data_IF_192111661585
#
_entry.id   IF_192111661585
#
_cell.length_a   1.000
_cell.length_b   1.000
_cell.length_c   1.000
_cell.angle_alpha   90.00
_cell.angle_beta   90.00
_cell.angle_gamma   90.00
#
_symmetry.space_group_name_H-M   'P 1'
#
loop_
_entity.id
_entity.type
_entity.pdbx_description
1 polymer ?
#
# COMPACT_ATOMS: atom_id res chain seq x y z
N UNK A 1 -6.93 14.13 -1.58
CA UNK A 1 -6.95 15.97 -1.01
C UNK A 1 -8.02 16.60 -1.75
N UNK A 2 -7.85 16.33 -3.56
CA UNK A 2 -8.28 17.47 -4.62
C UNK A 2 -9.41 17.09 -4.79
N UNK A 3 -10.45 15.92 -4.71
CA UNK A 3 -11.53 15.76 -5.31
C UNK A 3 -12.81 16.28 -5.00
N UNK A 4 -12.87 17.08 -4.14
CA UNK A 4 -13.81 18.58 -3.46
C UNK A 4 -13.98 19.70 -4.23
N UNK A 5 -12.39 19.82 -5.01
CA UNK A 5 -12.06 20.92 -5.88
C UNK A 5 -12.40 20.74 -7.04
N UNK A 6 -11.97 19.01 -7.50
CA UNK A 6 -11.75 18.68 -9.26
C UNK A 6 -12.79 17.91 -9.43
N UNK A 7 -13.16 17.83 -10.52
CA UNK A 7 -13.46 16.48 -11.06
C UNK A 7 -12.01 15.74 -11.67
N UNK A 8 -11.98 14.54 -11.05
CA UNK A 8 -10.79 13.55 -11.64
C UNK A 8 -11.24 12.49 -11.76
N UNK A 9 -10.22 12.41 -12.85
CA UNK A 9 -10.13 10.38 -13.22
C UNK A 9 -9.22 10.64 -13.01
N UNK A 10 -8.78 9.10 -12.11
CA UNK A 10 -7.56 8.65 -11.76
C UNK A 10 -7.43 6.83 -12.03
N UNK A 11 -6.19 6.45 -12.10
CA UNK A 11 -6.16 4.88 -12.40
C UNK A 11 -6.68 4.32 -11.33
N UNK A 12 -7.22 2.94 -11.71
CA UNK A 12 -8.22 1.50 -10.59
C UNK A 12 -7.30 1.09 -10.10
N UNK A 13 -7.01 0.54 -8.57
CA UNK A 13 -6.13 0.17 -8.52
C UNK A 13 -4.49 -0.08 -8.77
N UNK A 14 -4.13 -1.15 -9.21
CA UNK A 14 -2.63 -0.82 -9.75
C UNK A 14 -2.57 -0.95 -11.20
N UNK A 15 -3.49 0.01 -11.74
CA UNK A 15 -2.85 -0.33 -13.29
C UNK A 15 -1.87 0.48 -13.67
N UNK A 16 -1.14 0.51 -13.52
CA UNK A 16 0.32 1.05 -13.81
C UNK A 16 1.12 0.94 -15.03
N UNK A 17 1.30 -0.48 -15.89
CA UNK A 17 1.48 -1.36 -16.98
C UNK A 17 1.37 -0.13 -18.20
N UNK A 18 1.69 -0.25 -19.24
CA UNK A 18 1.39 0.47 -20.44
C UNK A 18 -0.04 0.21 -20.78
N UNK A 19 -0.67 -1.56 -20.88
CA UNK A 19 -2.42 -1.33 -21.20
C UNK A 19 -3.39 -0.64 -19.89
N UNK A 20 -2.79 -0.81 -18.47
CA UNK A 20 -3.61 -0.46 -17.40
C UNK A 20 -3.65 1.13 -17.27
N UNK A 21 -2.54 1.98 -17.80
CA UNK A 21 -2.63 3.13 -18.36
C UNK A 21 -3.48 3.47 -19.39
N UNK A 22 -3.47 2.94 -20.61
CA UNK A 22 -4.15 3.16 -21.60
C UNK A 22 -5.30 3.18 -21.30
N UNK A 23 -6.47 2.11 -20.64
CA UNK A 23 -6.98 1.96 -20.15
C UNK A 23 -7.79 3.34 -19.51
N UNK A 24 -6.72 3.65 -18.57
CA UNK A 24 -7.05 4.45 -17.90
C UNK A 24 -7.47 6.00 -18.24
N UNK A 25 -6.30 6.42 -19.45
CA UNK A 25 -6.48 7.47 -20.18
C UNK A 25 -7.77 7.49 -21.14
N UNK A 26 -8.71 6.21 -21.00
CA UNK A 26 -9.61 6.18 -22.49
C UNK A 26 -10.81 7.00 -21.21
N UNK A 27 -10.55 6.85 -19.66
CA UNK A 27 -11.60 7.12 -19.23
C UNK A 27 -12.07 8.89 -19.31
N UNK A 28 -10.74 9.37 -19.14
CA UNK A 28 -10.89 10.90 -19.25
C UNK A 28 -12.19 11.31 -20.35
N UNK A 29 -12.65 12.68 -20.04
CA UNK A 29 -13.90 12.91 -20.75
C UNK A 29 -13.45 14.60 -20.68
N UNK A 30 -14.27 14.96 -21.27
CA UNK A 30 -14.19 16.58 -20.92
C UNK A 30 -14.46 17.48 -20.26
N UNK A 31 -15.26 16.76 -18.92
CA UNK A 31 -15.61 17.65 -18.03
C UNK A 31 -14.23 17.04 -16.45
N UNK A 32 -13.57 16.91 -17.02
CA UNK A 32 -12.34 16.25 -16.05
C UNK A 32 -11.15 17.46 -16.17
N UNK A 33 -11.23 17.44 -15.07
CA UNK A 33 -10.05 19.07 -14.58
C UNK A 33 -8.68 18.20 -14.23
N UNK A 34 -8.51 17.11 -13.20
CA UNK A 34 -7.56 16.19 -13.44
C UNK A 34 -7.55 14.83 -13.37
N UNK A 35 -6.87 14.57 -14.53
CA UNK A 35 -5.77 12.98 -14.68
C UNK A 35 -4.70 12.41 -13.36
N UNK A 36 -5.03 11.42 -12.52
CA UNK A 36 -4.14 10.82 -12.10
C UNK A 36 -3.61 9.50 -11.94
N UNK A 37 -2.40 9.29 -12.65
CA UNK A 37 -2.42 7.99 -13.34
C UNK A 37 -1.03 7.55 -12.75
N UNK A 38 -0.83 6.00 -11.92
CA UNK A 38 0.46 5.56 -11.60
C UNK A 38 1.28 5.02 -12.46
N UNK A 39 2.32 5.21 -12.88
CA UNK A 39 2.97 4.66 -13.89
C UNK A 39 4.02 3.62 -13.67
N UNK A 40 4.60 2.51 -13.92
CA UNK A 40 5.21 1.62 -13.35
C UNK A 40 6.05 0.93 -14.61
N UNK A 41 7.23 0.81 -14.77
CA UNK A 41 8.07 -0.01 -15.69
C UNK A 41 8.51 -1.28 -15.02
N UNK A 42 9.21 -2.31 -15.93
CA UNK A 42 9.85 -3.23 -16.02
C UNK A 42 11.24 -3.24 -16.37
N UNK A 43 11.37 -2.44 -17.61
CA UNK A 43 12.29 -2.37 -18.64
C UNK A 43 12.55 -1.44 -19.00
N UNK A 44 13.99 -0.91 -19.53
CA UNK A 44 13.78 0.15 -20.77
C UNK A 44 13.09 0.61 -21.75
N UNK A 45 12.81 1.47 -22.16
CA UNK A 45 11.66 2.82 -22.96
C UNK A 45 10.40 2.06 -22.72
N UNK A 46 9.83 1.50 -21.77
CA UNK A 46 8.42 1.44 -21.15
C UNK A 46 7.93 2.63 -20.79
N UNK A 47 8.87 3.32 -20.41
CA UNK A 47 8.84 5.06 -19.80
C UNK A 47 8.22 6.09 -20.50
N UNK A 48 8.52 5.72 -21.84
CA UNK A 48 8.48 6.64 -22.84
C UNK A 48 7.47 6.81 -23.40
N UNK A 49 6.64 5.19 -23.72
CA UNK A 49 5.08 5.16 -24.37
C UNK A 49 4.08 5.58 -23.39
N UNK A 50 4.85 5.37 -22.04
CA UNK A 50 3.83 5.52 -21.03
C UNK A 50 3.74 7.57 -21.22
N UNK A 51 4.78 8.11 -21.22
CA UNK A 51 4.29 9.73 -21.70
C UNK A 51 3.85 10.12 -22.56
N UNK A 52 4.16 9.44 -24.00
CA UNK A 52 3.17 10.20 -25.16
C UNK A 52 1.69 9.58 -24.87
N UNK A 53 1.13 8.42 -23.77
CA UNK A 53 -0.26 8.02 -23.32
C UNK A 53 -0.36 9.02 -22.62
N UNK A 54 0.03 9.62 -21.29
CA UNK A 54 0.05 10.46 -20.68
C UNK A 54 -0.22 11.71 -21.06
N UNK A 55 1.21 12.43 -21.43
CA UNK A 55 1.41 13.74 -22.02
C UNK A 55 1.41 14.62 -20.24
N UNK A 56 1.97 14.09 -19.30
CA UNK A 56 1.78 14.81 -17.89
C UNK A 56 2.16 15.87 -17.78
N UNK A 57 1.70 16.88 -17.22
CA UNK A 57 1.94 18.49 -16.98
C UNK A 57 2.45 18.82 -15.47
N UNK A 58 2.29 17.42 -14.31
CA UNK A 58 2.74 17.69 -12.84
C UNK A 58 3.48 16.26 -12.94
N UNK A 59 4.55 16.55 -12.29
CA UNK A 59 5.05 14.99 -11.82
C UNK A 59 5.36 14.62 -10.55
N UNK A 60 4.81 13.66 -10.05
CA UNK A 60 5.48 13.28 -8.03
C UNK A 60 6.24 11.89 -8.75
N UNK A 61 7.61 12.32 -7.92
CA UNK A 61 8.59 10.71 -8.09
C UNK A 61 8.49 10.58 -6.39
N UNK A 62 7.86 9.43 -6.10
CA UNK A 62 7.70 9.27 -4.61
C UNK A 62 9.24 8.80 -4.17
N UNK A 63 9.93 7.26 -4.79
CA UNK A 63 10.66 6.28 -3.97
C UNK A 63 11.06 5.96 -4.82
N UNK A 64 12.10 5.21 -5.20
CA UNK A 64 12.60 4.09 -6.56
C UNK A 64 13.29 2.57 -5.31
N UNK A 65 12.62 1.92 -5.33
CA UNK A 65 12.91 0.39 -4.72
C UNK A 65 13.55 0.13 -5.56
N UNK A 66 14.01 -1.40 -4.50
CA UNK A 66 14.34 -2.49 -5.40
C UNK A 66 13.32 -3.66 -6.36
N UNK A 67 12.64 -2.99 -6.15
CA UNK A 67 11.03 -4.23 -7.34
C UNK A 67 11.72 -3.24 -8.70
N UNK A 68 11.79 -4.94 -9.80
CA UNK A 68 12.04 -4.79 -10.98
C UNK A 68 13.51 -4.52 -11.13
N UNK A 69 14.60 -4.34 -9.93
CA UNK A 69 15.99 -4.07 -10.59
C UNK A 69 16.49 -5.46 -11.61
N UNK A 70 16.44 -6.09 -11.55
CA UNK A 70 16.60 -7.22 -12.47
C UNK A 70 16.74 -7.10 -13.48
N UNK A 71 15.49 -5.61 -14.49
CA UNK A 71 15.03 -5.26 -15.87
C UNK A 71 16.47 -3.68 -15.93
N UNK A 72 17.47 -3.51 -14.71
CA UNK A 72 17.84 -2.76 -15.19
C UNK A 72 19.73 -2.88 -14.61
N UNK A 73 20.48 -2.61 -15.11
CA UNK A 73 21.81 -2.48 -15.34
C UNK A 73 22.13 -1.40 -13.68
N UNK A 74 21.60 -0.83 -13.25
CA UNK A 74 21.73 0.21 -11.73
C UNK A 74 20.71 0.74 -11.29
N UNK A 75 20.76 1.48 -10.37
CA UNK A 75 19.55 2.23 -9.41
C UNK A 75 19.74 3.54 -10.20
N UNK A 76 20.96 3.92 -10.99
CA UNK A 76 20.93 5.58 -11.34
C UNK A 76 20.26 5.36 -13.13
N UNK A 77 20.47 3.88 -13.45
CA UNK A 77 20.02 3.48 -14.91
C UNK A 77 18.43 3.64 -14.82
N UNK A 78 17.53 3.25 -13.70
CA UNK A 78 16.60 3.27 -13.28
C UNK A 78 16.10 4.31 -12.79
N UNK A 79 16.65 5.14 -12.00
CA UNK A 79 16.23 6.49 -12.10
C UNK A 79 16.35 7.45 -13.57
N UNK A 80 16.76 7.25 -13.88
CA UNK A 80 17.02 8.53 -15.19
C UNK A 80 16.12 7.68 -16.17
N UNK A 81 15.97 6.04 -16.51
CA UNK A 81 14.42 5.46 -17.11
C UNK A 81 13.35 6.56 -17.15
N UNK A 82 12.99 6.11 -15.50
CA UNK A 82 11.82 6.69 -14.54
C UNK A 82 11.86 8.20 -14.73
N UNK A 83 12.76 9.12 -14.99
CA UNK A 83 12.77 10.90 -15.03
C UNK A 83 12.11 11.22 -16.37
N UNK A 84 12.11 9.78 -17.68
CA UNK A 84 12.10 10.74 -19.00
C UNK A 84 10.48 10.65 -18.86
N UNK A 85 9.38 10.33 -18.39
CA UNK A 85 8.10 10.51 -17.63
C UNK A 85 8.19 12.25 -17.66
N UNK A 86 8.55 12.61 -16.74
CA UNK A 86 8.83 14.05 -17.13
C UNK A 86 9.65 14.95 -17.84
N UNK A 87 9.61 14.54 -19.11
CA UNK A 87 10.22 15.31 -20.25
C UNK A 87 9.23 17.10 -20.23
N UNK A 88 8.35 16.68 -20.45
CA UNK A 88 7.47 18.20 -20.83
C UNK A 88 6.33 18.61 -19.71
N UNK A 89 7.05 17.91 -18.30
CA UNK A 89 6.03 18.51 -17.05
C UNK A 89 6.50 20.18 -16.83
N UNK A 90 5.48 21.15 -15.75
CA UNK A 90 5.88 21.85 -16.06
C UNK A 90 6.30 22.20 -14.36
N UNK A 91 6.32 20.97 -13.28
CA UNK A 91 6.88 21.01 -12.46
C UNK A 91 6.47 19.04 -11.39
N UNK A 92 7.62 18.64 -11.23
CA UNK A 92 8.19 17.50 -10.43
C UNK A 92 8.48 17.81 -9.01
N UNK A 93 7.89 17.05 -8.60
CA UNK A 93 7.87 17.04 -7.04
C UNK A 93 8.51 15.49 -6.30
N UNK A 94 9.74 15.75 -5.80
CA UNK A 94 10.79 14.81 -5.20
C UNK A 94 10.59 14.80 -3.80
N UNK A 95 11.21 13.70 -3.19
CA UNK A 95 11.91 13.52 -1.95
C UNK A 95 13.31 13.84 -2.07
N UNK A 96 14.06 15.06 -1.74
CA UNK A 96 15.32 15.22 -1.85
C UNK A 96 16.23 14.86 -0.82
N UNK A 97 15.92 13.73 0.01
CA UNK A 97 16.41 12.76 1.06
C UNK A 97 17.09 11.41 0.45
N UNK A 98 16.82 11.12 -1.09
CA UNK A 98 16.86 9.97 -1.76
C UNK A 98 17.89 10.57 -3.21
N UNK A 99 19.10 9.95 -2.68
CA UNK A 99 20.82 10.84 -3.34
C UNK A 99 20.29 10.63 -4.74
N UNK A 100 19.86 9.19 -4.87
CA UNK A 100 20.19 8.76 -6.36
C UNK A 100 19.05 9.57 -7.35
N UNK A 101 17.87 9.98 -6.72
CA UNK A 101 16.52 10.81 -7.26
C UNK A 101 17.32 12.18 -7.39
N UNK A 102 17.42 12.71 -6.20
CA UNK A 102 18.40 14.41 -6.11
C UNK A 102 19.33 14.43 -6.77
N UNK A 103 20.32 13.60 -7.44
CA UNK A 103 21.72 14.22 -7.84
C UNK A 103 21.14 14.35 -9.32
N UNK A 104 19.74 13.85 -9.96
CA UNK A 104 19.35 14.11 -10.90
C UNK A 104 18.44 15.38 -11.19
N UNK A 105 18.03 15.34 -10.00
CA UNK A 105 16.59 16.40 -10.37
C UNK A 105 17.27 17.72 -9.74
N UNK A 106 18.12 17.90 -8.94
CA UNK A 106 18.51 19.33 -8.09
C UNK A 106 19.06 20.48 -9.65
N UNK A 107 19.31 19.99 -10.52
CA UNK A 107 19.58 20.68 -11.80
C UNK A 107 18.57 21.19 -12.25
N UNK A 108 17.11 20.14 -12.69
CA UNK A 108 16.63 20.66 -13.24
C UNK A 108 15.67 21.75 -12.43
N UNK A 109 15.19 23.19 -13.16
CA UNK A 109 14.67 24.25 -12.61
C UNK A 109 12.60 23.81 -12.90
N UNK A 110 12.57 22.86 -13.30
CA UNK A 110 11.29 22.67 -13.18
C UNK A 110 10.61 21.48 -11.57
N UNK A 111 12.19 20.91 -10.67
CA UNK A 111 12.12 20.39 -10.05
C UNK A 111 11.40 21.00 -8.38
N UNK A 112 10.72 20.61 -7.80
CA UNK A 112 10.69 20.92 -6.43
C UNK A 112 11.02 19.73 -5.15
N UNK A 113 11.94 20.27 -4.74
CA UNK A 113 12.73 19.51 -4.15
C UNK A 113 12.19 19.28 -2.36
N UNK A 114 11.63 18.60 -1.55
CA UNK A 114 11.03 18.62 -0.16
C UNK A 114 11.94 17.60 0.34
N UNK A 115 12.32 17.54 1.61
CA UNK A 115 12.52 16.67 2.56
C UNK A 115 13.31 17.36 3.89
N UNK A 116 13.67 16.10 4.68
CA UNK A 116 13.82 16.12 6.42
C UNK A 116 15.71 16.59 6.53
N UNK A 117 16.26 16.96 5.64
CA UNK A 117 17.75 17.27 5.69
C UNK A 117 17.66 18.79 5.26
N UNK A 118 18.30 19.69 6.20
CA UNK A 118 18.61 21.24 6.03
C UNK A 118 18.71 21.88 5.08
N UNK A 119 19.19 20.93 3.90
CA UNK A 119 19.86 21.76 2.43
C UNK A 119 18.74 21.33 1.35
N UNK A 120 17.58 20.66 2.28
CA UNK A 120 16.51 20.50 1.17
C UNK A 120 15.48 21.83 0.91
N UNK A 121 15.32 22.45 -0.42
CA UNK A 121 14.59 23.37 -0.94
C UNK A 121 13.16 23.99 -0.30
N UNK A 122 12.72 22.76 0.56
CA UNK A 122 11.65 22.46 1.24
C UNK A 122 11.87 21.91 2.29
N UNK A 123 12.58 22.81 3.59
CA UNK A 123 12.73 21.76 4.88
C UNK A 123 11.67 21.27 5.15
N UNK A 124 11.38 20.37 6.02
CA UNK A 124 10.35 19.74 6.77
C UNK A 124 10.79 19.14 7.79
N UNK A 125 10.36 20.07 9.10
CA UNK A 125 10.16 19.61 10.46
C UNK A 125 9.13 18.16 10.75
N UNK A 126 9.35 17.36 11.55
CA UNK A 126 8.58 16.41 12.16
C UNK A 126 8.67 16.40 13.34
N UNK A 127 7.51 15.60 14.03
CA UNK A 127 7.73 15.46 15.92
C UNK A 127 6.20 14.63 15.46
N UNK A 128 6.46 13.58 16.87
CA UNK A 128 5.24 12.91 17.10
C UNK A 128 4.56 13.41 18.26
N UNK A 129 3.39 13.18 18.04
CA UNK A 129 2.25 13.54 19.26
C UNK A 129 1.86 12.41 20.03
N UNK A 130 1.63 12.65 21.66
CA UNK A 130 1.35 11.61 22.16
C UNK A 130 -0.05 11.01 21.78
N UNK A 131 -0.96 11.61 20.91
CA UNK A 131 -2.20 11.07 20.43
C UNK A 131 -1.14 10.25 18.72
N UNK A 132 0.11 10.10 18.59
CA UNK A 132 0.75 9.30 17.28
C UNK A 132 0.01 9.45 16.51
N UNK A 133 0.07 10.89 15.91
CA UNK A 133 -0.16 11.76 14.69
C UNK A 133 1.39 12.53 14.76
N UNK A 134 2.01 12.73 13.35
CA UNK A 134 2.78 13.39 13.11
C UNK A 134 2.78 14.84 13.31
N UNK A 135 2.66 15.76 13.34
CA UNK A 135 3.04 17.47 13.03
C UNK A 135 3.97 17.27 12.04
N UNK A 136 4.13 18.17 10.87
CA UNK A 136 4.81 18.48 10.22
C UNK A 136 5.09 19.92 10.10
N UNK A 137 5.93 20.80 9.92
CA UNK A 137 6.07 22.12 9.80
C UNK A 137 6.99 22.51 8.74
N UNK A 138 6.45 23.21 7.66
CA UNK A 138 7.52 23.69 6.61
C UNK A 138 7.54 24.83 5.83
N UNK A 139 8.30 25.63 5.10
CA UNK A 139 8.34 26.60 4.35
C UNK A 139 7.96 26.32 2.80
N UNK A 140 7.41 27.01 2.18
CA UNK A 140 6.59 27.16 0.75
C UNK A 140 6.64 28.33 0.07
N UNK A 141 7.38 28.92 -0.48
CA UNK A 141 7.16 30.11 -1.26
C UNK A 141 6.75 31.10 -0.56
N UNK A 142 8.03 31.16 0.77
CA UNK A 142 7.82 32.02 1.98
C UNK A 142 6.89 31.81 2.80
N UNK A 143 6.01 30.84 2.50
CA UNK A 143 4.36 30.71 3.70
C UNK A 143 4.78 29.70 4.28
N UNK A 144 4.70 29.66 5.87
CA UNK A 144 4.40 28.82 6.86
C UNK A 144 3.78 28.04 6.70
N UNK A 145 3.74 26.60 6.67
CA UNK A 145 2.85 25.30 6.84
C UNK A 145 2.98 24.39 7.91
N UNK A 146 1.88 24.08 8.66
CA UNK A 146 1.53 23.55 9.54
C UNK A 146 0.40 22.26 9.71
N UNK A 147 0.63 20.96 9.49
CA UNK A 147 -0.27 19.96 9.39
C UNK A 147 -0.11 18.66 10.13
N UNK A 148 -1.13 18.76 10.69
CA UNK A 148 -1.08 16.94 11.01
C UNK A 148 -1.60 16.04 10.65
N UNK A 149 -0.85 15.04 10.61
CA UNK A 149 -0.60 13.71 9.63
C UNK A 149 -1.35 12.38 10.73
N UNK A 150 -2.30 11.76 10.29
CA UNK A 150 -2.47 10.25 11.25
C UNK A 150 -1.82 9.25 11.18
N UNK A 151 -0.58 9.33 11.01
CA UNK A 151 0.33 8.42 10.71
C UNK A 151 1.62 9.18 11.07
N UNK A 152 2.26 7.43 11.73
CA UNK A 152 3.69 7.79 12.30
C UNK A 152 4.90 7.23 11.81
N UNK A 153 4.64 6.11 10.91
CA UNK A 153 5.35 5.24 9.80
C UNK A 153 5.77 6.49 8.48
N UNK A 154 7.47 6.12 8.45
CA UNK A 154 8.33 7.43 7.65
C UNK A 154 7.13 7.14 6.11
N UNK A 155 6.87 6.25 5.58
CA UNK A 155 6.34 5.49 4.22
C UNK A 155 5.06 6.57 3.99
N UNK A 156 4.41 6.15 5.23
CA UNK A 156 2.53 7.09 5.15
C UNK A 156 2.74 8.46 5.20
N UNK A 157 4.09 9.14 5.93
CA UNK A 157 4.70 10.38 6.22
C UNK A 157 5.20 11.18 5.00
N UNK A 158 5.53 10.38 4.38
CA UNK A 158 5.92 10.97 2.83
C UNK A 158 5.40 10.72 1.76
N UNK A 159 4.42 10.15 1.64
CA UNK A 159 3.19 9.96 1.01
C UNK A 159 2.14 11.36 1.12
N UNK A 160 2.20 11.10 2.46
CA UNK A 160 1.45 12.67 2.93
C UNK A 160 1.76 13.70 2.80
N UNK A 161 2.76 14.05 2.84
CA UNK A 161 3.82 15.35 2.26
C UNK A 161 3.45 15.34 0.80
N UNK A 162 4.26 14.57 -0.07
CA UNK A 162 4.11 14.49 -1.77
C UNK A 162 2.44 14.88 -1.10
N UNK A 163 1.51 14.34 -1.37
CA UNK A 163 0.06 14.54 -1.44
C UNK A 163 -0.46 16.23 -0.82
N UNK A 164 0.48 17.10 0.21
CA UNK A 164 0.09 17.72 1.05
C UNK A 164 1.11 18.98 -0.15
N UNK A 165 2.03 19.31 -0.53
CA UNK A 165 2.57 19.72 -1.61
C UNK A 165 2.20 20.19 -2.68
N UNK A 166 1.73 19.01 -3.09
CA UNK A 166 0.87 18.76 -4.75
C UNK A 166 -0.09 19.74 -4.33
N UNK A 167 -1.30 19.24 -3.48
CA UNK A 167 -2.46 20.01 -2.69
C UNK A 167 -2.14 21.68 -2.79
N UNK A 168 -0.86 22.12 -2.08
CA UNK A 168 -1.09 23.20 -2.20
C UNK A 168 -0.54 24.20 -3.02
N UNK A 169 0.16 23.43 -4.59
CA UNK A 169 0.64 23.74 -5.23
C UNK A 169 -0.23 24.18 -6.65
N UNK A 170 -1.34 23.08 -6.27
CA UNK A 170 -3.25 23.43 -7.10
C UNK A 170 -3.87 24.39 -6.02
N UNK A 171 -3.23 25.05 -5.34
CA UNK A 171 -4.37 26.03 -4.81
C UNK A 171 -5.06 25.94 -3.63
N UNK A 172 -5.53 24.49 -3.21
CA UNK A 172 -6.28 24.11 -2.25
C UNK A 172 -5.79 25.00 -0.69
N UNK A 173 -7.00 25.63 0.00
CA UNK A 173 -6.72 25.99 1.31
C UNK A 173 -5.94 25.03 2.63
N UNK A 174 -5.20 25.50 3.40
CA UNK A 174 -4.62 24.83 3.98
C UNK A 174 -5.80 23.98 4.85
N UNK A 175 -6.44 25.15 5.44
CA UNK A 175 -7.97 24.54 6.15
C UNK A 175 -8.70 22.89 5.57
N UNK A 176 -8.78 22.96 4.66
CA UNK A 176 -9.12 22.08 3.70
C UNK A 176 -8.44 20.93 3.92
N UNK A 177 -6.95 21.31 3.11
CA UNK A 177 -6.25 20.12 3.20
C UNK A 177 -6.23 19.38 4.62
N UNK A 178 -6.01 20.01 5.55
CA UNK A 178 -6.26 19.46 7.01
C UNK A 178 -6.95 18.85 7.31
N UNK A 179 -8.43 19.43 6.87
CA UNK A 179 -9.51 18.33 7.39
C UNK A 179 -9.46 17.13 6.61
N UNK A 180 -8.73 17.04 5.59
CA UNK A 180 -9.04 15.58 4.34
C UNK A 180 -8.06 14.99 5.20
N UNK A 181 -6.85 15.68 5.15
CA UNK A 181 -5.81 14.58 5.85
C UNK A 181 -6.23 13.60 7.12
N UNK A 182 -6.74 14.44 7.70
CA UNK A 182 -7.47 13.52 9.12
C UNK A 182 -8.20 12.42 8.77
N UNK A 183 -8.49 12.70 7.58
CA UNK A 183 -9.71 11.12 7.32
C UNK A 183 -9.10 10.33 6.25
N UNK A 184 -7.54 10.42 5.86
CA UNK A 184 -6.94 9.05 5.36
C UNK A 184 -6.77 7.98 6.60
N UNK A 185 -6.98 7.11 5.67
CA UNK A 185 -6.78 5.88 6.26
C UNK A 185 -5.42 4.54 5.87
N UNK A 186 -4.99 4.03 6.69
CA UNK A 186 -4.14 3.22 6.20
C UNK A 186 -4.81 2.60 4.66
N UNK A 187 -3.84 2.02 4.10
CA UNK A 187 -3.87 1.18 3.11
C UNK A 187 -4.38 -0.46 3.14
N UNK A 188 -5.40 -0.61 2.54
CA UNK A 188 -5.29 -2.43 2.67
C UNK A 188 -4.15 -3.15 2.55
N UNK A 189 -3.95 -4.00 3.30
CA UNK A 189 -2.87 -4.81 3.08
C UNK A 189 -1.26 -4.25 2.59
N UNK A 190 -1.65 -2.63 3.29
CA UNK A 190 0.50 -2.20 3.57
C UNK A 190 0.37 -1.36 5.46
N UNK A 191 0.99 -2.25 6.17
CA UNK A 191 1.22 -1.63 7.20
C UNK A 191 -0.29 -1.72 8.05
N UNK A 192 -1.49 -2.32 7.08
CA UNK A 192 -2.52 -2.12 7.86
C UNK A 192 -2.42 -3.08 8.91
N UNK A 193 -3.20 -2.14 10.46
CA UNK A 193 -3.36 -2.44 11.95
C UNK A 193 -4.55 -2.92 12.60
N UNK A 194 -4.98 -4.14 12.84
CA UNK A 194 -6.08 -4.40 13.75
C UNK A 194 -5.98 -5.00 14.73
N UNK A 195 -6.73 -5.23 15.88
CA UNK A 195 -6.70 -6.36 17.13
C UNK A 195 -7.49 -7.37 16.34
N UNK A 196 -6.10 -8.07 17.01
CA UNK A 196 -6.35 -9.72 16.53
C UNK A 196 -7.27 -10.62 17.96
N UNK A 197 -7.90 -12.00 17.78
CA UNK A 197 -8.16 -12.52 18.90
C UNK A 197 -6.82 -12.46 19.80
N UNK A 198 -7.84 -13.46 21.07
CA UNK A 198 -6.48 -13.54 22.05
C UNK A 198 -5.34 -12.43 22.41
N UNK A 199 -6.24 -11.23 22.23
CA UNK A 199 -5.12 -9.96 22.41
C UNK A 199 -3.72 -10.32 21.72
N UNK A 200 -3.96 -10.38 20.82
CA UNK A 200 -2.96 -9.93 19.36
C UNK A 200 -3.48 -8.77 18.85
N UNK A 201 -1.98 -7.66 18.27
CA UNK A 201 -2.23 -7.18 17.89
C UNK A 201 -1.55 -7.31 16.42
N UNK A 202 -2.48 -7.02 15.15
CA UNK A 202 -1.95 -7.62 13.69
C UNK A 202 -1.63 -6.50 12.81
N UNK A 203 -0.50 -6.36 12.31
CA UNK A 203 0.22 -5.50 11.56
C UNK A 203 0.03 -6.08 9.92
N UNK A 204 -0.73 -6.12 8.81
CA UNK A 204 -1.07 -6.61 7.66
C UNK A 204 -0.23 -5.85 6.73
N UNK A 205 0.83 -6.84 5.98
CA UNK A 205 1.58 -5.89 4.84
C UNK A 205 1.89 -6.45 3.73
N UNK A 206 1.10 -7.30 3.70
CA UNK A 206 1.10 -8.61 2.40
C UNK A 206 1.04 -8.78 1.21
N UNK A 207 1.18 -7.09 0.91
CA UNK A 207 0.49 -6.93 -0.89
C UNK A 207 1.87 -7.62 -1.65
N UNK A 208 2.82 -6.72 -1.01
CA UNK A 208 4.44 -7.24 -1.66
C UNK A 208 5.65 -7.70 -0.65
N UNK A 209 6.73 -8.64 -0.93
CA UNK A 209 7.45 -8.83 0.05
C UNK A 209 9.19 -8.76 -0.99
N UNK A 210 9.75 -7.77 -0.48
CA UNK A 210 11.19 -7.91 -0.58
C UNK A 210 11.95 -7.32 0.89
N UNK A 211 13.19 -7.37 0.98
CA UNK A 211 13.93 -7.27 2.12
C UNK A 211 14.10 -5.83 2.46
N UNK A 212 13.96 -4.82 1.65
CA UNK A 212 13.63 -3.13 2.10
C UNK A 212 12.49 -2.99 2.81
N UNK A 213 11.20 -3.55 2.19
CA UNK A 213 9.72 -3.40 2.42
C UNK A 213 9.53 -4.18 3.85
N UNK A 214 10.29 -5.46 4.18
CA UNK A 214 10.19 -5.86 5.17
C UNK A 214 11.09 -5.28 6.08
N UNK A 215 12.28 -4.49 6.20
CA UNK A 215 12.70 -3.77 6.94
C UNK A 215 11.75 -2.80 7.33
N UNK A 216 11.21 -1.30 6.87
CA UNK A 216 10.29 -1.26 6.91
C UNK A 216 8.82 -1.53 7.52
N UNK A 217 8.21 -2.55 7.40
CA UNK A 217 7.61 -3.03 7.78
C UNK A 217 7.91 -3.64 9.62
N UNK A 218 8.94 -3.92 9.88
CA UNK A 218 10.12 -4.28 10.74
C UNK A 218 9.89 -3.03 12.36
N UNK A 219 10.23 -2.12 11.27
CA UNK A 219 10.28 -0.34 11.82
C UNK A 219 9.19 -0.33 12.05
N UNK A 220 7.95 0.05 11.40
CA UNK A 220 6.97 -0.11 12.09
C UNK A 220 6.61 -0.72 13.20
N UNK A 221 6.48 -2.55 13.29
CA UNK A 221 6.40 -2.93 14.41
C UNK A 221 7.28 -2.55 15.74
N UNK A 222 8.65 -1.62 15.67
CA UNK A 222 9.40 -1.23 16.57
C UNK A 222 8.72 0.07 16.96
N UNK A 223 8.51 1.15 15.97
CA UNK A 223 7.46 2.44 16.83
C UNK A 223 5.95 1.79 17.89
N UNK A 224 5.41 0.68 17.45
CA UNK A 224 4.28 0.36 17.98
C UNK A 224 4.42 0.78 19.58
N UNK A 225 5.71 0.29 20.23
CA UNK A 225 6.07 0.62 21.34
C UNK A 225 5.22 0.03 22.40
N UNK A 226 4.84 -1.33 22.32
CA UNK A 226 4.21 -2.21 22.75
C UNK A 226 5.04 -3.82 23.51
N UNK A 227 4.54 -3.71 24.62
CA UNK A 227 5.57 -4.79 25.39
C UNK A 227 5.03 -6.31 24.91
N UNK A 228 4.57 -6.74 24.13
CA UNK A 228 4.22 -7.71 23.69
C UNK A 228 5.51 -8.78 22.83
N UNK A 229 5.38 -10.05 23.03
CA UNK A 229 5.97 -11.09 22.52
C UNK A 229 5.90 -10.59 20.62
N UNK A 230 6.86 -10.87 19.45
CA UNK A 230 6.79 -10.24 18.11
C UNK A 230 6.49 -11.90 17.61
N UNK A 231 5.57 -11.62 16.78
CA UNK A 231 5.37 -13.05 15.76
C UNK A 231 5.79 -12.29 14.18
N UNK A 232 6.77 -13.17 13.25
CA UNK A 232 6.39 -12.70 11.85
C UNK A 232 6.20 -13.87 11.31
N UNK A 233 4.96 -13.27 10.59
CA UNK A 233 4.57 -14.79 9.65
C UNK A 233 5.01 -14.11 8.37
N UNK A 234 5.50 -14.86 7.45
CA UNK A 234 6.40 -14.64 6.22
C UNK A 234 6.58 -15.72 5.00
N UNK A 235 5.61 -15.47 3.90
CA UNK A 235 5.98 -16.34 2.66
C UNK A 235 7.04 -16.52 2.20
N UNK A 236 7.32 -16.89 1.01
CA UNK A 236 8.24 -17.19 0.32
C UNK A 236 8.34 -15.77 -0.53
N UNK A 237 9.73 -15.60 -0.80
CA UNK A 237 10.17 -14.31 -1.57
C UNK A 237 9.72 -14.21 -2.76
N UNK A 238 8.79 -13.36 -3.86
CA UNK A 238 8.49 -13.77 -4.66
C UNK A 238 9.56 -13.60 -6.03
N UNK A 239 10.65 -13.07 -5.92
CA UNK A 239 11.86 -13.11 -6.59
C UNK A 239 12.86 -14.33 -6.94
N UNK A 240 13.44 -14.61 -7.89
CA UNK A 240 14.48 -15.93 -8.23
C UNK A 240 16.19 -15.18 -7.54
N UNK A 241 15.81 -14.58 -6.21
CA UNK A 241 17.17 -14.77 -5.33
C UNK A 241 17.79 -15.76 -5.05
N UNK A 242 18.79 -16.43 -5.34
CA UNK A 242 19.26 -17.42 -4.41
C UNK A 242 19.20 -17.29 -2.95
N UNK A 243 18.93 -18.27 -2.34
CA UNK A 243 18.15 -18.19 -0.85
C UNK A 243 19.71 -17.64 -0.18
N UNK A 244 21.12 -18.20 0.24
CA UNK A 244 21.92 -17.19 0.41
C UNK A 244 22.68 -16.06 0.34
N UNK A 245 21.56 -15.18 -0.65
CA UNK A 245 21.80 -13.62 -1.02
C UNK A 245 20.55 -13.00 0.70
N UNK A 246 19.17 -13.84 0.38
CA UNK A 246 18.26 -13.12 1.11
C UNK A 246 18.65 -13.55 2.98
N UNK A 247 18.86 -14.32 3.26
CA UNK A 247 18.58 -15.86 4.51
C UNK A 247 19.32 -14.66 5.58
N UNK A 248 20.53 -14.98 5.20
CA UNK A 248 21.86 -13.92 6.55
C UNK A 248 20.68 -12.61 6.64
N UNK A 249 20.30 -11.63 5.67
CA UNK A 249 19.81 -10.46 6.06
C UNK A 249 18.34 -10.65 6.27
N UNK A 250 17.65 -11.81 6.16
CA UNK A 250 16.51 -11.63 7.03
C UNK A 250 16.70 -12.08 8.49
N UNK A 251 17.43 -12.99 8.99
CA UNK A 251 18.15 -13.43 9.84
C UNK A 251 18.08 -12.13 10.82
N UNK A 252 19.23 -11.45 10.14
CA UNK A 252 20.23 -10.47 10.76
C UNK A 252 18.32 -8.92 11.13
N UNK A 253 17.26 -9.00 10.17
CA UNK A 253 16.10 -8.34 10.43
C UNK A 253 15.43 -9.07 11.52
N UNK A 254 15.16 -10.30 11.92
CA UNK A 254 14.53 -11.11 12.90
C UNK A 254 15.07 -10.91 14.48
N UNK A 255 16.75 -10.83 14.30
CA UNK A 255 17.25 -10.56 15.56
C UNK A 255 17.08 -9.14 15.76
N UNK A 256 17.81 -8.41 15.01
CA UNK A 256 17.28 -6.88 15.19
C UNK A 256 16.27 -6.43 15.58
N UNK A 257 15.33 -6.40 15.08
CA UNK A 257 13.84 -6.45 15.78
C UNK A 257 13.05 -7.15 16.81
N UNK A 258 13.76 -8.18 17.30
CA UNK A 258 12.95 -8.71 18.29
C UNK A 258 12.55 -10.38 18.33
N UNK A 259 12.06 -10.63 17.23
CA UNK A 259 11.03 -11.62 16.98
C UNK A 259 11.45 -12.80 17.52
N UNK A 260 10.30 -13.49 18.30
CA UNK A 260 10.62 -14.68 19.16
C UNK A 260 10.11 -15.63 18.51
N UNK A 261 9.14 -15.35 17.34
CA UNK A 261 8.06 -16.51 16.52
C UNK A 261 8.47 -16.16 15.47
N UNK A 262 8.56 -16.91 14.12
CA UNK A 262 8.84 -17.25 12.73
C UNK A 262 7.71 -18.29 12.84
N UNK A 263 7.06 -17.98 11.73
CA UNK A 263 5.93 -18.35 10.91
C UNK A 263 6.23 -18.49 9.04
N UNK A 264 6.62 -19.41 8.82
CA UNK A 264 6.88 -19.57 7.72
C UNK A 264 6.47 -20.47 6.56
N UNK A 265 5.87 -19.46 5.40
CA UNK A 265 5.15 -20.31 4.42
C UNK A 265 5.19 -20.30 2.80
N UNK A 266 5.54 -21.41 2.56
CA UNK A 266 6.33 -21.73 1.26
C UNK A 266 7.59 -22.98 1.65
N UNK A 267 7.88 -23.01 0.31
CA UNK A 267 8.98 -23.94 0.20
C UNK A 267 10.19 -23.12 0.17
N UNK A 268 10.99 -22.22 -0.05
CA UNK A 268 12.23 -21.68 0.29
C UNK A 268 12.47 -21.03 1.32
N UNK A 269 11.09 -20.54 2.36
CA UNK A 269 11.39 -19.80 3.18
C UNK A 269 12.08 -20.65 4.44
N UNK A 270 11.08 -21.88 4.21
CA UNK A 270 11.83 -23.67 5.22
C UNK A 270 12.86 -23.99 5.38
N UNK A 271 14.03 -23.39 4.97
CA UNK A 271 14.88 -23.50 4.78
C UNK A 271 15.68 -22.73 5.29
N UNK A 272 15.41 -21.91 5.95
CA UNK A 272 15.90 -20.65 6.94
C UNK A 272 16.07 -21.87 8.38
N UNK A 273 15.43 -22.55 8.67
CA UNK A 273 15.15 -23.32 10.10
C UNK A 273 16.36 -23.49 10.29
N UNK A 274 17.88 -24.13 9.52
CA UNK A 274 18.86 -24.67 9.66
C UNK A 274 19.91 -23.35 10.37
N UNK A 275 19.18 -22.07 9.55
CA UNK A 275 20.20 -21.10 10.34
C UNK A 275 19.48 -20.07 10.95
N UNK A 276 18.58 -20.76 11.98
CA UNK A 276 17.64 -19.99 13.07
C UNK A 276 18.77 -19.82 14.24
N UNK A 277 18.71 -18.89 15.15
CA UNK A 277 19.38 -19.08 16.70
C UNK A 277 17.79 -20.01 17.21
N UNK A 278 18.24 -20.95 17.75
CA UNK A 278 17.42 -22.08 18.69
C UNK A 278 16.83 -20.72 19.56
N UNK A 279 16.76 -19.56 19.93
CA UNK A 279 15.98 -18.81 20.76
C UNK A 279 14.62 -18.54 20.01
N UNK A 280 14.66 -19.04 19.00
CA UNK A 280 13.49 -18.30 17.84
C UNK A 280 12.06 -19.44 17.82
N UNK A 281 11.18 -19.37 18.30
CA UNK A 281 10.31 -20.67 17.94
C UNK A 281 9.79 -20.55 15.96
N UNK A 282 10.24 -21.78 15.59
CA UNK A 282 10.16 -21.81 14.17
C UNK A 282 8.71 -22.65 13.96
N UNK A 283 8.21 -22.63 12.46
CA UNK A 283 6.92 -23.72 11.89
C UNK A 283 7.06 -22.89 10.90
N UNK A 284 6.66 -23.85 10.22
CA UNK A 284 6.62 -23.55 8.92
C UNK A 284 5.51 -24.95 8.03
N UNK A 285 4.34 -24.30 7.18
CA UNK A 285 3.53 -24.49 6.04
C UNK A 285 4.04 -24.42 4.50
N UNK A 286 3.54 -25.36 3.67
CA UNK A 286 3.48 -25.22 2.49
C UNK A 286 2.96 -23.88 1.54
N UNK A 287 1.77 -23.43 2.19
CA UNK A 287 0.61 -22.69 1.81
C UNK A 287 0.40 -22.28 3.06
N UNK A 288 -1.01 -21.41 2.51
CA UNK A 288 -1.74 -20.42 3.46
C UNK A 288 -2.73 -21.11 4.09
N UNK A 289 -2.86 -22.20 3.29
CA UNK A 289 -4.13 -22.87 3.68
C UNK A 289 -4.68 -24.06 4.96
N UNK A 290 -2.84 -24.62 4.49
CA UNK A 290 -2.39 -25.37 5.45
C UNK A 290 -2.23 -24.96 7.12
N UNK A 291 -1.46 -23.24 6.49
CA UNK A 291 -1.67 -22.51 7.81
C UNK A 291 -2.90 -22.29 8.41
N UNK A 292 -3.40 -21.77 8.44
CA UNK A 292 -4.92 -21.60 8.39
C UNK A 292 -5.37 -22.98 9.27
N UNK A 293 -5.80 -24.09 8.37
CA UNK A 293 -6.12 -25.26 9.30
C UNK A 293 -5.63 -25.56 10.57
N UNK A 294 -4.34 -25.00 10.52
CA UNK A 294 -3.80 -25.63 11.98
C UNK A 294 -3.20 -24.33 12.95
N UNK A 295 -3.28 -22.83 12.54
CA UNK A 295 -2.73 -22.13 13.17
C UNK A 295 -3.31 -21.65 14.49
N UNK A 296 -4.40 -22.66 15.17
CA UNK A 296 -5.25 -22.96 16.32
C UNK A 296 -3.92 -23.56 17.36
N UNK A 297 -3.39 -24.06 17.36
CA UNK A 297 -2.31 -25.15 17.46
C UNK A 297 -0.92 -24.23 17.66
N UNK A 298 -1.00 -23.20 17.49
CA UNK A 298 0.66 -22.71 17.22
C UNK A 298 0.17 -21.60 18.57
N UNK A 299 -0.92 -21.51 18.95
CA UNK A 299 -1.41 -20.83 20.55
C UNK A 299 -0.80 -19.46 20.67
N UNK A 300 -1.37 -18.45 19.77
CA UNK A 300 -0.77 -17.12 19.42
C UNK A 300 -1.69 -16.20 20.31
N UNK A 301 -1.49 -15.44 21.50
CA UNK A 301 -1.67 -15.20 22.24
C UNK A 301 -1.01 -14.26 22.65
N UNK A 302 -1.23 -12.79 22.75
CA UNK A 302 -0.80 -11.48 23.50
C UNK A 302 0.44 -11.05 22.46
N UNK A 303 0.35 -11.54 21.28
CA UNK A 303 1.40 -10.90 20.67
C UNK A 303 1.22 -9.95 19.32
N UNK A 304 2.59 -9.71 19.51
CA UNK A 304 2.63 -8.02 17.98
C UNK A 304 2.67 -9.18 16.89
N UNK A 305 1.64 -9.57 16.19
CA UNK A 305 2.02 -10.41 14.42
C UNK A 305 2.21 -9.53 13.59
N UNK A 306 3.42 -9.77 12.93
CA UNK A 306 3.83 -8.91 11.55
C UNK A 306 3.45 -9.89 10.35
N UNK A 307 2.72 -9.51 9.88
CA UNK A 307 2.07 -10.29 8.31
C UNK A 307 2.95 -9.68 7.52
N UNK A 308 3.82 -10.77 6.51
CA UNK A 308 4.60 -10.01 5.68
C UNK A 308 4.65 -11.02 4.74
N UNK A 309 4.34 -10.87 3.09
CA UNK A 309 4.04 -12.62 2.23
C UNK A 309 3.96 -11.50 0.62
N UNK A 310 3.99 -12.25 -0.56
CA UNK A 310 4.29 -11.96 -1.87
C UNK A 310 2.87 -12.17 -1.63
N UNK A 311 2.18 -11.90 -2.94
CA UNK A 311 0.54 -11.89 -2.97
C UNK A 311 -0.08 -12.71 -3.72
N UNK A 312 1.09 -13.94 -4.43
CA UNK A 312 0.63 -15.41 -4.21
C UNK A 312 0.20 -15.98 -2.90
N UNK A 313 0.50 -15.78 -2.17
CA UNK A 313 0.47 -16.65 -1.00
C UNK A 313 -1.17 -16.02 -0.11
N UNK A 314 -1.40 -15.00 -0.51
CA UNK A 314 -3.28 -14.66 -0.34
C UNK A 314 -3.01 -14.63 1.80
N UNK A 315 -2.27 -13.42 2.41
CA UNK A 315 -1.31 -14.41 3.90
C UNK A 315 -2.76 -13.28 4.40
N UNK A 316 -3.70 -12.13 3.75
CA UNK A 316 -4.74 -11.39 4.35
C UNK A 316 -5.94 -11.98 4.14
N UNK A 317 -5.79 -13.52 4.22
CA UNK A 317 -7.15 -14.01 4.53
C UNK A 317 -6.85 -14.89 5.93
N UNK A 318 -5.66 -14.64 6.03
CA UNK A 318 -5.34 -15.08 7.71
C UNK A 318 -5.69 -14.42 8.82
N UNK A 319 -5.00 -12.77 8.17
CA UNK A 319 -5.62 -11.39 8.89
C UNK A 319 -6.63 -10.88 8.98
N UNK A 320 -7.97 -11.41 7.85
CA UNK A 320 -9.35 -10.79 8.13
C UNK A 320 -9.79 -12.08 8.82
N UNK A 321 -9.47 -13.23 9.42
CA UNK A 321 -9.84 -14.58 10.17
C UNK A 321 -9.15 -14.24 11.42
N UNK A 322 -8.41 -13.54 11.71
CA UNK A 322 -7.49 -13.63 13.08
C UNK A 322 -8.23 -12.22 13.56
N UNK A 323 -8.56 -11.27 13.14
CA UNK A 323 -8.94 -10.02 13.39
C UNK A 323 -9.98 -9.89 14.34
N UNK A 324 -10.41 -9.38 15.42
CA UNK A 324 -11.53 -8.92 15.49
C UNK A 324 -12.67 -8.17 14.92
N UNK A 325 -13.65 -8.72 14.93
CA UNK A 325 -14.53 -7.86 13.49
C UNK A 325 -15.26 -6.93 14.53
N UNK A 326 -14.68 -5.46 14.43
CA UNK A 326 -15.30 -4.22 15.04
C UNK A 326 -16.84 -4.53 14.22
N UNK A 327 -17.74 -4.63 15.06
CA UNK A 327 -19.23 -4.60 14.37
C UNK A 327 -19.24 -4.26 13.40
N UNK A 328 -19.59 -5.01 12.51
CA UNK A 328 -19.62 -4.79 10.84
C UNK A 328 -21.04 -5.17 11.01
N UNK A 329 -22.24 -4.46 10.42
CA UNK A 329 -23.22 -4.74 9.66
C UNK A 329 -22.76 -5.68 8.45
N UNK A 330 -23.09 -6.95 8.74
CA UNK A 330 -22.99 -7.85 7.98
C UNK A 330 -24.31 -8.15 7.72
N UNK A 331 -24.29 -7.56 5.95
CA UNK A 331 -25.82 -8.07 5.08
C UNK A 331 -25.84 -9.42 4.52
N UNK A 332 -26.16 -10.55 5.35
CA UNK A 332 -26.30 -11.98 4.47
C UNK A 332 -27.03 -12.00 3.95
N UNK A 333 -26.95 -12.62 2.66
CA UNK A 333 -27.69 -12.59 1.71
C UNK A 333 -27.77 -14.33 1.07
N UNK A 334 -29.15 -15.01 1.70
CA UNK A 334 -29.08 -16.29 0.74
C UNK A 334 -30.01 -16.56 -0.67
N UNK A 335 -29.19 -16.64 -1.40
CA UNK A 335 -29.70 -16.69 -2.59
C UNK A 335 -30.56 -17.83 -3.21
N UNK A 336 -30.41 -18.88 -2.35
CA UNK A 336 -31.40 -19.90 -2.62
C UNK A 336 -32.62 -19.89 -1.55
N UNK A 337 -32.74 -18.83 -1.04
CA UNK A 337 -33.95 -18.66 -0.88
C UNK A 337 -34.38 -17.82 -1.22
N UNK A 338 -34.07 -16.80 -1.89
CA UNK A 338 -34.24 -16.05 -3.05
C UNK A 338 -35.00 -16.44 -4.00
N UNK A 339 -34.19 -17.63 -4.68
CA UNK A 339 -34.90 -18.40 -5.41
C UNK A 339 -36.06 -19.44 -5.48
N UNK A 340 -35.90 -19.84 -3.82
CA UNK A 340 -37.19 -20.75 -3.29
C UNK A 340 -38.61 -19.38 -3.79
N UNK A 341 -38.49 -18.00 -2.90
CA UNK A 341 -39.35 -17.62 -3.13
C UNK A 341 -40.02 -17.29 -4.31
N UNK A 342 -39.10 -17.16 -5.43
CA UNK A 342 -39.62 -16.29 -6.43
C UNK A 342 -40.27 -17.86 -7.28
N UNK A 343 -39.98 -19.14 -6.91
CA UNK A 343 -40.37 -20.31 -6.93
C UNK A 343 -41.74 -20.42 -6.39
N UNK A 344 -41.99 -20.09 -5.47
CA UNK A 344 -43.47 -20.44 -4.54
C UNK A 344 -44.26 -19.07 -5.43
N UNK A 345 -43.70 -17.92 -5.68
CA UNK A 345 -44.55 -16.80 -6.45
C UNK A 345 -45.12 -17.63 -8.08
N UNK A 346 -44.22 -17.52 -8.67
CA UNK A 346 -44.47 -18.48 -9.89
C UNK A 346 -45.51 -19.36 -9.69
N UNK A 347 -45.55 -20.40 -8.59
CA UNK A 347 -46.63 -21.24 -8.34
C UNK A 347 -48.26 -20.59 -8.35
N UNK A 348 -48.27 -19.56 -7.68
CA UNK A 348 -49.69 -18.62 -7.46
C UNK A 348 -49.83 -17.72 -8.77
N UNK A 349 -48.71 -17.81 -10.09
CA UNK A 349 -49.31 -16.96 -10.94
C UNK A 349 -49.94 -18.10 -11.85
N UNK A 350 -50.57 -17.07 -12.75
CA UNK A 350 -51.04 -17.76 -14.49
C UNK A 350 -50.28 -18.32 -15.00
N UNK A 351 -50.03 -18.84 -15.89
CA UNK A 351 -49.08 -19.55 -16.75
C UNK A 351 -48.86 -18.15 -18.05
N UNK A 352 -49.86 -17.08 -17.95
CA UNK A 352 -49.42 -15.94 -19.02
C UNK A 352 -48.77 -14.94 -18.30
N UNK A 353 -48.70 -14.96 -16.86
CA UNK A 353 -48.30 -13.85 -15.99
C UNK A 353 -46.79 -13.80 -16.03
N UNK A 354 -46.16 -12.80 -16.61
CA UNK A 354 -44.96 -12.14 -16.64
C UNK A 354 -44.14 -11.54 -15.68
N UNK A 355 -42.76 -12.00 -14.58
CA UNK A 355 -42.40 -11.55 -13.41
C UNK A 355 -41.42 -10.22 -13.95
N UNK A 356 -41.57 -9.43 -13.36
CA UNK A 356 -40.51 -8.16 -13.68
C UNK A 356 -39.62 -8.00 -12.42
N UNK A 357 -38.12 -8.15 -12.43
CA UNK A 357 -37.69 -7.82 -11.57
C UNK A 357 -36.63 -6.54 -11.20
N UNK A 358 -37.02 -5.56 -10.54
CA UNK A 358 -36.19 -4.31 -10.56
C UNK A 358 -35.08 -4.17 -9.74
N UNK A 359 -33.80 -4.16 -10.72
CA UNK A 359 -32.46 -4.58 -10.01
C UNK A 359 -31.79 -3.16 -9.68
N UNK A 360 -32.21 -2.02 -9.78
CA UNK A 360 -31.36 -0.79 -9.46
C UNK A 360 -30.50 -0.53 -8.05
N UNK A 361 -29.71 0.00 -8.07
CA UNK A 361 -28.85 0.33 -6.88
C UNK A 361 -27.97 -0.69 -6.41
N UNK A 362 -27.18 -1.91 -7.45
CA UNK A 362 -27.10 -2.54 -6.94
C UNK A 362 -27.61 -3.75 -6.46
N UNK A 363 -28.51 -4.31 -6.78
CA UNK A 363 -30.05 -5.04 -6.38
C UNK A 363 -29.80 -4.94 -4.51
N UNK A 364 -29.91 -3.40 -4.56
CA UNK A 364 -30.36 -3.08 -3.06
C UNK A 364 -29.13 -3.14 -2.33
N UNK A 365 -27.69 -3.49 -2.43
CA UNK A 365 -26.99 -4.15 -1.91
C UNK A 365 -26.34 -5.29 -2.24
N UNK A 366 -27.35 -6.11 -2.62
CA UNK A 366 -26.98 -7.23 -2.74
C UNK A 366 -26.28 -7.52 -4.16
N UNK A 367 -25.47 -7.17 -5.12
CA UNK A 367 -24.79 -7.51 -5.89
C UNK A 367 -25.93 -7.87 -7.77
N UNK A 368 -24.98 -7.79 -8.62
CA UNK A 368 -25.45 -7.52 -10.18
C UNK A 368 -25.73 -8.97 -10.17
N UNK A 369 -24.79 -9.83 -10.44
CA UNK A 369 -24.23 -10.98 -11.19
C UNK A 369 -24.04 -12.26 -10.72
N UNK A 370 -24.84 -12.39 -9.14
CA UNK A 370 -24.55 -14.07 -8.77
C UNK A 370 -25.65 -14.45 -8.67
#
# INVERSE_FOLDING_TARGET
LLRENFHIVRSPKSYNSQLGVALSVLELNNTDEIGIFEAGISTYEEIEVLEQMIHPTFGIITNIGDAHHSGFNSIEDKVAEKIKLFKHVDKILYCSDYPEIHEVLKVNSSAIGWGFNKDAEIYVVKTIDQLNHTKVEFLFNHQPYHFQIPFVDDASIENCLHCIIASIYFEIESADIQKRILLLHGLSMRLEQKEGLHGCILINDSYSLDLKSLELACRFVEQQNVELNRTLIISDFGDHRPFSEWSQELIALIQKYRFSKLIAIGYQITEIQHLLPKSILFYSFINTEDFIAEHESLNLRNELILIKGARKFKLEQFFNEYSLSKHDTILEINLKSIAHNISIYKKHLNAKTKIMAVVKAAAYGSGHYE
#
